data_IF_011711677640
#
_entry.id   IF_011711677640
#
_cell.length_a   1.000
_cell.length_b   1.000
_cell.length_c   1.000
_cell.angle_alpha   90.00
_cell.angle_beta   90.00
_cell.angle_gamma   90.00
#
_symmetry.space_group_name_H-M   'P 1'
#
loop_
_entity.id
_entity.type
_entity.pdbx_description
1 polymer ?
#
# COMPACT_ATOMS: atom_id res chain seq x y z
N UNK A 1 -58.49 35.01 12.75
CA UNK A 1 -57.34 34.40 13.48
C UNK A 1 -56.91 32.84 13.07
N UNK A 2 -56.07 32.77 11.74
CA UNK A 2 -54.99 32.24 12.29
C UNK A 2 -55.21 31.48 13.07
N UNK A 3 -55.03 29.84 12.54
CA UNK A 3 -53.77 29.39 12.00
C UNK A 3 -53.91 28.01 10.85
N UNK A 4 -53.19 28.28 9.61
CA UNK A 4 -52.68 27.31 9.33
C UNK A 4 -51.39 25.63 9.73
N UNK A 5 -51.92 24.74 10.52
CA UNK A 5 -51.14 23.86 10.64
C UNK A 5 -50.54 22.86 8.69
N UNK A 6 -49.69 23.18 8.65
CA UNK A 6 -48.97 22.32 7.39
C UNK A 6 -48.55 20.95 8.15
N UNK A 7 -48.32 19.95 8.49
CA UNK A 7 -47.80 19.19 8.67
C UNK A 7 -46.88 18.92 7.41
N UNK A 8 -45.71 18.81 8.56
CA UNK A 8 -44.30 19.40 7.88
C UNK A 8 -43.98 17.43 8.06
N UNK A 9 -43.69 16.95 6.36
CA UNK A 9 -42.76 15.42 6.39
C UNK A 9 -41.47 15.74 6.61
N UNK A 10 -41.22 15.65 7.72
CA UNK A 10 -39.51 15.29 7.98
C UNK A 10 -39.32 13.75 7.19
N UNK A 11 -39.28 13.56 5.84
CA UNK A 11 -38.60 12.28 5.66
C UNK A 11 -37.44 12.31 6.02
N UNK A 12 -36.41 11.79 7.18
CA UNK A 12 -35.18 11.57 7.41
C UNK A 12 -34.37 10.94 6.41
N UNK A 13 -33.87 11.68 6.17
CA UNK A 13 -32.58 12.45 4.86
C UNK A 13 -31.36 11.64 6.02
N UNK A 14 -31.69 10.64 5.85
CA UNK A 14 -30.40 8.96 6.22
C UNK A 14 -29.30 9.20 5.00
N UNK A 15 -29.16 10.15 5.22
CA UNK A 15 -27.37 10.14 4.79
C UNK A 15 -26.47 9.02 4.96
N UNK A 16 -27.10 7.85 4.13
CA UNK A 16 -26.11 7.10 4.21
C UNK A 16 -24.64 7.88 3.56
N UNK A 17 -23.64 7.24 4.36
CA UNK A 17 -22.40 7.61 3.53
C UNK A 17 -22.01 6.48 2.26
N UNK A 18 -22.74 6.78 1.47
CA UNK A 18 -22.36 6.30 -0.08
C UNK A 18 -20.42 6.20 -0.37
N UNK A 19 -20.46 5.08 -0.19
CA UNK A 19 -19.40 4.55 -0.12
C UNK A 19 -19.18 4.96 -2.05
N UNK A 20 -18.18 6.06 -1.86
CA UNK A 20 -17.90 6.42 -4.07
C UNK A 20 -17.14 4.74 -4.58
N UNK A 21 -18.27 4.19 -5.44
CA UNK A 21 -17.32 3.28 -6.18
C UNK A 21 -16.59 4.25 -7.57
N UNK A 22 -15.46 3.24 -6.98
CA UNK A 22 -14.65 3.40 -7.80
C UNK A 22 -15.06 3.46 -9.07
N UNK A 23 -14.61 4.88 -10.32
CA UNK A 23 -14.95 4.34 -11.59
C UNK A 23 -14.01 3.47 -12.52
N UNK A 24 -15.05 2.64 -13.84
CA UNK A 24 -14.49 1.22 -14.10
C UNK A 24 -13.14 1.89 -14.47
N UNK A 25 -12.87 3.12 -15.25
CA UNK A 25 -11.85 3.50 -15.79
C UNK A 25 -10.52 3.57 -14.77
N UNK A 26 -10.81 3.89 -13.56
CA UNK A 26 -10.01 3.83 -12.85
C UNK A 26 -9.24 2.53 -12.24
N UNK A 27 -10.70 1.86 -12.15
CA UNK A 27 -10.27 0.42 -11.16
C UNK A 27 -9.29 -0.79 -12.29
N UNK A 28 -9.19 0.05 -13.77
CA UNK A 28 -8.99 -0.61 -15.10
C UNK A 28 -7.36 -0.32 -14.37
N UNK A 29 -7.09 0.73 -14.46
CA UNK A 29 -5.75 1.66 -14.64
C UNK A 29 -4.98 1.41 -12.89
N UNK A 30 -5.35 1.10 -11.88
CA UNK A 30 -4.94 0.61 -10.47
C UNK A 30 -4.76 -0.87 -11.07
N UNK A 31 -5.31 -1.43 -11.45
CA UNK A 31 -5.19 -2.72 -11.42
C UNK A 31 -3.64 -3.31 -12.53
N UNK A 32 -4.18 -2.37 -13.63
CA UNK A 32 -2.97 -2.60 -14.75
C UNK A 32 -1.56 -1.92 -13.80
N UNK A 33 -1.45 -0.95 -13.01
CA UNK A 33 -0.43 -0.41 -12.32
C UNK A 33 0.32 -1.91 -11.19
N UNK A 34 -0.85 -1.82 -10.69
CA UNK A 34 -0.69 -2.99 -9.46
C UNK A 34 -0.17 -4.17 -10.17
N UNK A 35 -0.42 -4.54 -11.21
CA UNK A 35 -0.27 -6.26 -11.51
C UNK A 35 1.49 -5.82 -12.42
N UNK A 36 1.95 -4.50 -12.73
CA UNK A 36 3.26 -4.17 -12.97
C UNK A 36 3.93 -4.00 -12.07
N UNK A 37 3.52 -3.17 -11.05
CA UNK A 37 4.63 -3.31 -9.48
C UNK A 37 4.50 -4.47 -9.25
N UNK A 38 3.97 -5.49 -9.23
CA UNK A 38 3.81 -6.99 -8.67
C UNK A 38 5.14 -7.49 -9.51
N UNK A 39 5.04 -7.43 -11.02
CA UNK A 39 5.77 -8.01 -11.92
C UNK A 39 7.41 -7.57 -11.63
N UNK A 40 7.38 -6.23 -11.76
CA UNK A 40 8.62 -5.65 -11.54
C UNK A 40 9.17 -5.80 -10.29
N UNK A 41 8.74 -6.03 -9.23
CA UNK A 41 8.75 -6.67 -7.64
C UNK A 41 9.68 -8.37 -7.88
N UNK A 42 8.46 -9.19 -8.51
CA UNK A 42 9.17 -10.51 -8.54
C UNK A 42 10.52 -10.42 -9.40
N UNK A 43 10.43 -9.41 -10.56
CA UNK A 43 11.93 -9.58 -11.31
C UNK A 43 13.10 -8.89 -10.75
N UNK A 44 12.90 -8.25 -9.64
CA UNK A 44 13.84 -7.38 -8.66
C UNK A 44 14.08 -6.43 -9.52
N UNK A 45 13.22 -5.76 -10.57
CA UNK A 45 13.63 -4.87 -11.04
C UNK A 45 13.38 -3.21 -10.26
N UNK A 46 14.09 -3.09 -9.18
CA UNK A 46 14.04 -2.07 -8.09
C UNK A 46 13.73 -0.68 -8.61
N UNK A 47 14.87 -0.37 -9.50
CA UNK A 47 14.37 0.79 -9.99
C UNK A 47 13.23 1.34 -11.19
N UNK A 48 12.56 0.13 -11.60
CA UNK A 48 11.33 0.38 -12.18
C UNK A 48 10.25 0.51 -10.94
N UNK A 49 10.47 0.02 -9.95
CA UNK A 49 9.74 0.08 -8.29
C UNK A 49 9.44 1.56 -8.60
N UNK A 50 10.09 2.56 -7.95
CA UNK A 50 10.19 3.61 -8.05
C UNK A 50 9.17 4.45 -9.07
N UNK A 51 8.59 3.92 -10.04
CA UNK A 51 7.58 5.03 -11.09
C UNK A 51 6.61 4.65 -10.49
N UNK A 52 6.20 3.41 -9.50
CA UNK A 52 4.61 3.32 -8.93
C UNK A 52 4.70 3.81 -7.71
N UNK A 53 5.55 4.04 -6.86
CA UNK A 53 5.77 4.67 -5.60
C UNK A 53 5.69 6.30 -5.24
N UNK A 54 4.49 6.45 -4.77
CA UNK A 54 4.37 8.23 -4.06
C UNK A 54 5.64 8.22 -3.85
N UNK A 55 6.54 9.86 -4.81
CA UNK A 55 7.72 10.44 -4.22
C UNK A 55 8.03 10.70 -2.88
N UNK A 56 7.12 11.28 -2.03
CA UNK A 56 6.87 11.98 -0.35
C UNK A 56 6.80 10.59 0.41
N UNK A 57 7.02 9.73 -0.49
CA UNK A 57 7.24 8.41 1.01
C UNK A 57 9.33 8.35 1.41
N UNK A 58 9.50 8.71 0.26
CA UNK A 58 10.95 9.10 0.46
C UNK A 58 11.44 10.67 1.28
N UNK A 59 10.51 10.75 1.03
CA UNK A 59 10.36 12.77 1.74
C UNK A 59 10.62 12.55 3.43
N UNK A 60 11.45 12.01 3.53
CA UNK A 60 11.26 12.17 5.30
C UNK A 60 12.66 11.01 5.96
N UNK A 61 13.81 11.64 6.45
CA UNK A 61 14.51 11.57 7.49
C UNK A 61 16.15 10.54 6.78
N UNK A 62 16.00 10.02 5.17
CA UNK A 62 17.06 9.38 4.97
C UNK A 62 17.62 10.55 3.99
N UNK A 63 18.50 10.38 3.62
CA UNK A 63 19.75 11.26 2.71
C UNK A 63 19.46 11.02 1.15
N UNK A 64 19.05 9.23 1.23
CA UNK A 64 19.23 8.53 0.77
C UNK A 64 18.39 8.52 -0.63
N UNK A 65 18.36 9.08 -1.66
CA UNK A 65 18.02 9.35 -2.89
C UNK A 65 17.10 7.71 -3.30
N UNK A 66 16.12 7.87 -3.76
CA UNK A 66 15.59 6.87 -4.67
C UNK A 66 16.13 5.73 -5.22
N UNK A 67 17.23 6.36 -5.93
CA UNK A 67 18.33 5.79 -6.58
C UNK A 67 19.33 4.68 -5.82
N UNK A 68 19.41 5.75 -4.73
CA UNK A 68 20.64 4.87 -4.18
C UNK A 68 19.94 3.62 -3.23
N UNK A 69 19.04 3.95 -3.03
CA UNK A 69 17.73 2.60 -2.43
C UNK A 69 17.89 1.40 -3.02
N UNK A 70 17.37 1.83 -4.88
CA UNK A 70 17.62 0.94 -5.79
C UNK A 70 18.54 0.30 -5.48
N UNK A 71 19.71 0.92 -5.78
CA UNK A 71 21.07 0.36 -5.57
C UNK A 71 21.63 -0.14 -4.74
N UNK A 72 21.38 -0.13 -3.40
CA UNK A 72 21.23 -0.58 -2.00
C UNK A 72 20.72 -2.20 -2.59
N UNK A 73 19.00 -2.20 -2.45
CA UNK A 73 18.29 -3.33 -3.08
C UNK A 73 19.28 -4.17 -4.41
N UNK A 74 19.82 -4.25 -5.84
CA UNK A 74 20.03 -4.52 -6.15
C UNK A 74 22.27 -5.34 -5.75
N UNK A 75 22.40 -4.61 -4.87
CA UNK A 75 23.79 -4.78 -4.32
C UNK A 75 23.34 -6.00 -3.30
N UNK A 76 22.62 -6.41 -2.49
CA UNK A 76 22.06 -7.21 -1.69
C UNK A 76 22.35 -8.58 -2.41
N UNK A 77 21.78 -8.56 -3.71
CA UNK A 77 21.70 -10.05 -4.76
C UNK A 77 20.78 -11.04 -4.12
N UNK A 78 19.97 -10.61 -3.30
CA UNK A 78 19.20 -12.07 -2.34
C UNK A 78 18.24 -12.39 -2.96
N UNK A 79 18.06 -13.73 -3.59
CA UNK A 79 17.52 -14.02 -3.97
C UNK A 79 15.51 -14.12 -4.14
N UNK A 80 15.05 -13.00 -4.47
CA UNK A 80 13.50 -12.82 -4.04
C UNK A 80 12.72 -13.50 -5.19
N UNK A 81 11.54 -14.61 -4.47
CA UNK A 81 10.62 -15.01 -4.92
C UNK A 81 9.51 -14.87 -4.33
N UNK A 82 8.46 -14.36 -5.03
CA UNK A 82 6.94 -14.27 -5.02
C UNK A 82 6.32 -15.70 -5.44
N UNK A 83 5.43 -16.12 -4.06
CA UNK A 83 4.72 -17.03 -4.53
C UNK A 83 3.24 -16.73 -4.05
N UNK A 84 2.09 -17.47 -4.30
CA UNK A 84 0.33 -17.19 -3.95
C UNK A 84 0.04 -16.17 -3.69
N UNK A 85 0.67 -15.04 -4.85
CA UNK A 85 0.08 -13.71 -5.08
C UNK A 85 -1.62 -13.54 -5.27
N UNK A 86 -2.15 -12.63 -4.64
CA UNK A 86 -3.73 -12.77 -4.82
C UNK A 86 -3.91 -11.07 -4.50
N UNK A 87 -4.68 -10.29 -5.53
CA UNK A 87 -5.10 -8.89 -5.41
C UNK A 87 -6.18 -9.03 -4.69
N UNK A 88 -6.62 -8.39 -3.33
CA UNK A 88 -7.87 -7.97 -2.75
C UNK A 88 -8.70 -7.29 -4.01
N UNK A 89 -9.54 -6.71 -3.29
CA UNK A 89 -11.06 -5.64 -3.63
C UNK A 89 -10.03 -3.95 -3.93
N UNK A 90 -10.62 -3.65 -5.08
CA UNK A 90 -10.39 -1.51 -4.52
C UNK A 90 -11.40 -1.37 -4.34
N UNK A 91 -11.24 -0.55 -3.61
CA UNK A 91 -12.10 0.05 -2.87
C UNK A 91 -11.81 1.82 -2.78
N UNK A 92 -12.86 2.43 -3.57
CA UNK A 92 -13.14 3.68 -3.29
C UNK A 92 -12.98 4.31 -2.00
N UNK A 93 -12.08 5.61 -1.93
CA UNK A 93 -11.80 6.70 -0.79
C UNK A 93 -12.27 7.58 -1.09
N UNK A 94 -12.64 8.23 -0.25
CA UNK A 94 -13.56 9.70 0.01
C UNK A 94 -12.73 10.80 -1.08
N UNK A 95 -12.54 11.53 -2.04
CA UNK A 95 -11.75 12.29 -2.51
C UNK A 95 -11.91 13.53 -1.88
N UNK A 96 -10.63 13.92 -1.96
CA UNK A 96 -10.52 15.26 -1.35
C UNK A 96 -9.89 16.26 -2.25
N UNK A 97 -10.40 17.63 -2.98
CA UNK A 97 -10.20 18.18 -4.08
C UNK A 97 -10.64 17.80 -5.08
N UNK A 98 -9.26 17.84 -5.99
CA UNK A 98 -9.55 17.19 -6.97
C UNK A 98 -8.01 16.17 -6.80
N UNK A 99 -8.06 15.15 -5.94
CA UNK A 99 -7.05 14.24 -5.19
C UNK A 99 -8.31 12.93 -5.50
N UNK A 100 -7.88 11.86 -5.97
CA UNK A 100 -8.37 10.58 -5.54
C UNK A 100 -7.92 9.45 -5.10
N UNK A 101 -8.33 8.48 -4.50
CA UNK A 101 -7.68 7.60 -3.12
C UNK A 101 -9.02 6.35 -3.55
N UNK A 102 -7.83 5.20 -3.66
CA UNK A 102 -8.76 4.06 -3.50
C UNK A 102 -7.64 3.18 -2.75
N UNK A 103 -8.26 2.38 -1.55
CA UNK A 103 -7.78 1.15 -0.98
C UNK A 103 -7.88 0.02 -1.80
N UNK A 104 -6.52 -0.73 -1.48
CA UNK A 104 -6.05 -2.01 -1.84
C UNK A 104 -5.87 -2.99 -0.68
N UNK A 105 -6.10 -4.50 -0.68
CA UNK A 105 -5.13 -5.50 -0.16
C UNK A 105 -4.80 -5.97 -1.20
N UNK A 106 -3.39 -6.64 -0.83
CA UNK A 106 -2.89 -8.10 -1.27
C UNK A 106 -2.27 -8.93 -0.18
N UNK A 107 -2.03 -10.47 -0.57
CA UNK A 107 -1.53 -10.95 0.03
C UNK A 107 -0.52 -11.77 -0.77
N UNK A 108 0.54 -12.57 0.09
CA UNK A 108 2.06 -12.98 -0.88
C UNK A 108 2.92 -13.65 0.48
N UNK A 109 3.01 -14.68 0.02
CA UNK A 109 3.94 -16.07 0.41
C UNK A 109 5.54 -15.26 0.03
N UNK A 110 6.43 -14.60 0.49
CA UNK A 110 7.63 -14.23 -0.16
C UNK A 110 9.08 -14.84 0.36
N UNK A 111 9.99 -15.81 -0.13
CA UNK A 111 10.87 -15.91 -0.26
C UNK A 111 12.23 -15.33 -0.49
N UNK A 112 12.73 -15.76 0.67
CA UNK A 112 14.47 -15.11 0.75
C UNK A 112 15.38 -16.08 0.60
N UNK A 113 15.99 -16.75 -0.50
CA UNK A 113 17.26 -17.39 -0.18
C UNK A 113 18.42 -16.42 -0.32
N UNK A 114 18.82 -16.59 1.21
CA UNK A 114 20.07 -15.90 1.78
C UNK A 114 21.79 -16.49 1.10
N UNK A 115 22.56 -15.49 0.51
CA UNK A 115 23.97 -16.16 -0.21
C UNK A 115 25.23 -15.93 0.64
N UNK A 116 26.24 -16.16 0.35
CA UNK A 116 27.73 -16.00 1.97
C UNK A 116 27.87 -14.53 2.07
N UNK A 117 27.37 -13.58 0.86
CA UNK A 117 27.41 -12.40 1.18
C UNK A 117 26.40 -11.30 2.26
N UNK A 118 25.30 -12.12 2.64
CA UNK A 118 24.21 -11.67 3.41
C UNK A 118 23.48 -12.40 4.53
N UNK A 119 24.54 -13.65 4.59
CA UNK A 119 23.96 -14.79 5.46
C UNK A 119 24.56 -13.78 7.01
N UNK A 120 25.48 -13.03 6.97
CA UNK A 120 25.92 -12.40 8.58
C UNK A 120 24.49 -11.21 8.88
N UNK A 121 23.98 -10.85 7.58
CA UNK A 121 23.21 -9.71 8.11
C UNK A 121 21.52 -10.58 8.23
N UNK A 122 21.61 -11.94 8.34
CA UNK A 122 20.51 -12.31 8.26
C UNK A 122 19.18 -12.31 9.55
N UNK A 123 19.66 -12.14 10.63
CA UNK A 123 19.07 -11.11 11.70
C UNK A 123 18.72 -10.28 11.69
N UNK A 124 19.43 -9.61 11.04
CA UNK A 124 18.78 -7.94 10.85
C UNK A 124 17.70 -7.61 9.47
N UNK A 125 17.90 -8.89 8.50
CA UNK A 125 16.71 -8.97 7.47
C UNK A 125 15.48 -9.23 8.08
N UNK A 126 15.60 -10.39 8.71
CA UNK A 126 14.65 -11.37 9.82
C UNK A 126 13.69 -10.42 10.75
N UNK A 127 14.18 -9.57 11.36
CA UNK A 127 14.10 -8.51 12.35
C UNK A 127 13.19 -7.54 11.79
N UNK A 128 13.43 -7.39 10.14
CA UNK A 128 12.99 -6.34 9.49
C UNK A 128 11.67 -6.84 8.74
N UNK A 129 11.54 -8.16 8.41
CA UNK A 129 10.82 -8.87 7.87
C UNK A 129 9.56 -9.06 8.86
N UNK A 130 10.17 -9.06 9.83
CA UNK A 130 8.91 -9.30 10.97
C UNK A 130 8.73 -8.03 11.53
N UNK A 131 8.97 -7.27 11.37
CA UNK A 131 8.10 -5.87 11.61
C UNK A 131 7.47 -5.54 10.54
N UNK A 132 7.48 -5.80 8.98
CA UNK A 132 6.99 -5.53 7.93
C UNK A 132 5.52 -6.72 8.21
N UNK A 133 5.82 -7.94 8.37
CA UNK A 133 4.63 -8.91 8.14
C UNK A 133 4.11 -9.55 9.70
N UNK A 134 4.45 -9.17 10.55
CA UNK A 134 4.47 -9.79 11.98
C UNK A 134 5.52 -10.71 12.13
N UNK A 135 5.73 -10.61 13.13
CA UNK A 135 6.69 -12.00 14.05
C UNK A 135 6.37 -13.07 14.42
N UNK A 136 4.66 -13.56 13.99
CA UNK A 136 4.31 -15.09 13.55
C UNK A 136 4.38 -15.39 12.90
N UNK A 137 4.96 -14.42 11.31
CA UNK A 137 4.66 -14.67 9.81
C UNK A 137 5.77 -14.90 9.31
N UNK A 138 6.94 -15.14 9.93
CA UNK A 138 8.24 -14.87 9.32
C UNK A 138 8.88 -16.30 10.21
N UNK A 139 9.84 -16.98 8.72
CA UNK A 139 10.58 -18.55 9.32
C UNK A 139 11.63 -17.99 9.09
N UNK A 140 13.06 -18.68 9.84
CA UNK A 140 14.14 -18.82 9.45
C UNK A 140 14.43 -19.93 9.22
N UNK A 141 15.16 -20.54 8.12
CA UNK A 141 16.21 -22.30 8.50
C UNK A 141 17.20 -21.55 7.92
N UNK A 142 18.00 -21.66 9.45
CA UNK A 142 19.60 -21.32 8.77
C UNK A 142 20.22 -22.18 8.46
N UNK A 143 19.89 -23.58 8.46
CA UNK A 143 20.53 -24.59 7.17
C UNK A 143 20.89 -24.64 5.72
N UNK A 144 19.28 -23.93 5.38
CA UNK A 144 19.02 -23.33 3.92
C UNK A 144 19.32 -22.31 3.80
N UNK A 145 19.81 -21.23 4.58
CA UNK A 145 19.86 -19.79 4.44
C UNK A 145 18.11 -19.56 3.97
N UNK A 146 17.55 -20.04 4.09
CA UNK A 146 15.88 -19.33 3.76
C UNK A 146 15.15 -18.92 4.93
N UNK A 147 14.99 -17.41 4.22
CA UNK A 147 13.58 -16.81 5.02
C UNK A 147 12.62 -17.06 4.58
N UNK A 148 11.56 -16.98 4.90
CA UNK A 148 10.04 -16.95 4.52
C UNK A 148 9.14 -16.49 5.03
N UNK A 149 8.37 -15.28 4.26
CA UNK A 149 7.24 -14.50 5.33
C UNK A 149 5.50 -14.71 4.66
N UNK A 150 5.07 -14.63 4.89
CA UNK A 150 3.50 -14.57 4.38
C UNK A 150 2.52 -13.56 5.64
N UNK A 151 2.04 -13.28 4.19
CA UNK A 151 1.23 -11.94 4.97
C UNK A 151 0.08 -11.11 3.67
N UNK A 152 -0.46 -10.64 4.30
CA UNK A 152 -1.74 -9.51 3.68
C UNK A 152 -1.55 -8.07 4.26
N UNK A 153 -0.83 -7.43 2.89
CA UNK A 153 -0.81 -5.97 3.16
C UNK A 153 -1.85 -5.23 2.97
N UNK A 154 -1.95 -3.84 2.98
CA UNK A 154 -2.90 -3.05 2.88
C UNK A 154 -1.99 -1.42 1.99
N UNK A 155 -2.48 -1.31 0.74
CA UNK A 155 -1.90 -0.69 0.20
C UNK A 155 -3.26 1.05 -0.41
N UNK A 156 -2.55 2.34 -0.48
CA UNK A 156 -3.45 2.96 -0.53
C UNK A 156 -2.89 3.71 -2.12
N UNK A 157 -3.60 3.54 -2.70
CA UNK A 157 -3.66 4.49 -4.57
C UNK A 157 -4.13 5.53 -4.56
N UNK A 158 -2.99 6.50 -4.25
CA UNK A 158 -3.28 7.54 -4.43
C UNK A 158 -2.83 8.61 -6.26
N UNK A 159 -4.44 9.09 -6.48
CA UNK A 159 -3.82 10.17 -8.14
C UNK A 159 -4.34 11.42 -7.65
N UNK A 160 -3.23 12.14 -8.29
CA UNK A 160 -2.88 13.46 -7.76
C UNK A 160 -2.72 14.54 -8.89
N UNK A 161 -3.55 15.39 -9.28
CA UNK A 161 -3.02 16.32 -10.57
C UNK A 161 -1.72 17.10 -10.81
N UNK A 162 -0.91 17.27 -9.65
CA UNK A 162 0.20 17.91 -9.37
C UNK A 162 1.70 16.86 -9.67
N UNK A 163 1.02 15.37 -10.25
CA UNK A 163 1.91 14.11 -10.00
C UNK A 163 1.62 13.88 -11.52
N UNK A 164 0.85 14.50 -12.66
CA UNK A 164 0.72 14.04 -13.78
C UNK A 164 -0.87 13.29 -13.97
N UNK A 165 -1.67 13.40 -13.13
CA UNK A 165 -2.86 12.36 -12.82
C UNK A 165 -2.54 10.98 -12.70
N UNK A 166 -1.44 10.22 -12.71
CA UNK A 166 -1.85 8.96 -12.55
C UNK A 166 -1.50 8.10 -11.34
N UNK A 167 -2.04 6.92 -11.22
CA UNK A 167 -1.92 6.63 -9.60
C UNK A 167 -0.65 6.18 -8.86
N UNK A 168 -0.70 6.21 -7.83
CA UNK A 168 1.42 6.13 -7.41
C UNK A 168 0.25 5.29 -5.58
N UNK A 169 0.94 4.32 -5.72
CA UNK A 169 0.54 3.23 -4.87
C UNK A 169 1.52 3.76 -3.05
N UNK A 170 0.98 4.13 -1.97
CA UNK A 170 1.52 4.28 -0.91
C UNK A 170 1.01 2.69 0.51
N UNK A 171 2.24 2.49 0.70
CA UNK A 171 2.12 1.32 1.71
C UNK A 171 1.22 1.74 2.75
N UNK A 172 0.15 0.78 3.34
CA UNK A 172 -0.48 1.68 4.28
C UNK A 172 -0.75 0.33 5.44
N UNK A 173 -0.27 1.05 6.58
CA UNK A 173 -0.91 0.40 8.06
C UNK A 173 -1.73 0.72 8.50
N UNK A 174 -2.67 0.13 8.86
CA UNK A 174 -3.86 0.60 9.56
C UNK A 174 -3.81 1.11 11.10
N UNK A 175 -2.75 0.44 11.39
CA UNK A 175 -2.35 0.29 12.62
C UNK A 175 -1.81 1.56 13.27
N UNK A 176 -1.02 1.89 12.14
CA UNK A 176 -0.40 3.19 12.01
C UNK A 176 -0.50 4.38 10.99
N UNK A 177 -1.71 4.47 11.01
CA UNK A 177 -2.21 5.33 9.83
C UNK A 177 -1.58 6.87 9.25
N UNK A 178 -1.30 7.23 10.53
CA UNK A 178 -0.77 8.62 10.70
C UNK A 178 0.52 8.99 10.06
N UNK A 179 1.23 7.78 9.88
CA UNK A 179 2.97 7.97 8.84
C UNK A 179 2.23 8.37 8.00
N UNK A 180 1.41 8.46 7.16
CA UNK A 180 1.37 9.17 5.87
C UNK A 180 0.84 10.53 5.64
N UNK A 181 0.43 11.28 6.90
CA UNK A 181 -0.77 12.68 6.98
C UNK A 181 0.37 13.64 6.05
N UNK A 182 1.73 13.33 5.57
CA UNK A 182 2.37 14.19 4.76
C UNK A 182 1.42 13.94 3.18
N UNK A 183 1.36 13.10 2.54
CA UNK A 183 0.88 12.56 1.45
C UNK A 183 -0.96 12.36 1.08
N UNK A 184 -1.48 12.03 2.63
CA UNK A 184 -2.69 11.76 2.14
C UNK A 184 -3.86 12.42 3.48
N UNK A 185 -4.36 13.09 2.95
CA UNK A 185 -5.44 13.75 3.93
C UNK A 185 -5.76 12.86 5.29
N UNK A 186 -5.62 13.27 6.14
CA UNK A 186 -6.28 12.72 7.56
C UNK A 186 -7.96 11.43 7.59
N UNK A 187 -8.64 12.25 6.77
CA UNK A 187 -9.72 11.89 6.56
C UNK A 187 -9.75 10.42 5.67
N UNK A 188 -9.04 10.59 5.22
CA UNK A 188 -8.89 9.41 4.12
C UNK A 188 -8.40 8.79 4.52
N UNK A 189 -7.03 8.79 5.37
CA UNK A 189 -6.48 7.58 6.67
C UNK A 189 -7.82 6.90 7.43
N UNK A 190 -7.94 8.41 8.07
CA UNK A 190 -9.35 7.19 8.75
C UNK A 190 -10.12 6.78 8.38
N UNK A 191 -10.89 6.69 6.94
CA UNK A 191 -11.71 5.76 6.26
C UNK A 191 -10.84 4.76 5.75
N UNK A 192 -9.54 4.98 5.32
CA UNK A 192 -8.88 3.63 5.10
C UNK A 192 -8.77 2.39 6.18
N UNK A 193 -8.86 3.04 7.16
CA UNK A 193 -8.18 2.35 8.45
C UNK A 193 -9.18 1.55 9.00
N UNK A 194 -10.99 2.45 9.16
CA UNK A 194 -12.50 1.87 8.86
C UNK A 194 -12.27 0.47 8.11
N UNK A 195 -11.93 0.40 6.68
CA UNK A 195 -12.61 -0.63 5.64
C UNK A 195 -11.61 -1.63 5.88
N UNK A 196 -10.82 -1.28 6.63
CA UNK A 196 -9.28 -2.76 6.50
C UNK A 196 -9.91 -3.50 7.90
N UNK A 197 -10.55 -3.15 8.73
CA UNK A 197 -10.89 -3.90 9.88
C UNK A 197 -12.34 -4.67 9.59
#
# INVERSE_FOLDING_TARGET
MRKYIIVFAIGMLSSGLMAQSLSKTDSEAISARFSKFLEHTSKQEFDKLLNFLHPKQFEGNSSVSMKEMAQMLQLMRIKLEMENVEVGRLNGLSPQGNNKYALADYSMDLKLTLNEQNKAFADQIVNGLKGEFGAGNVTYDASKYLITAKGAKNVIWVKEKALGNDWYLVDFDPQRPQAWKSIIPEKVLSEAATKTK
#
